data_IF_996196532193
#
_entry.id   IF_996196532193
#
_cell.length_a   1.000
_cell.length_b   1.000
_cell.length_c   1.000
_cell.angle_alpha   90.00
_cell.angle_beta   90.00
_cell.angle_gamma   90.00
#
_symmetry.space_group_name_H-M   'P 1'
#
loop_
_entity.id
_entity.type
_entity.pdbx_description
1 polymer ?
#
# COMPACT_ATOMS: atom_id res chain seq x y z
N UNK A 1 -17.41 -13.63 1.00
CA UNK A 1 -17.65 -13.43 -0.58
C UNK A 1 -18.12 -13.76 -1.26
N UNK A 2 -19.35 -14.55 -1.44
CA UNK A 2 -20.58 -15.16 -2.64
C UNK A 2 -21.70 -14.35 -1.83
N UNK A 3 -21.90 -13.52 -2.24
CA UNK A 3 -23.28 -12.89 -2.00
C UNK A 3 -23.49 -11.61 -2.57
N UNK A 4 -22.23 -11.03 -3.45
CA UNK A 4 -22.34 -9.49 -3.55
C UNK A 4 -22.40 -10.35 -5.26
N UNK A 5 -23.27 -10.08 -6.46
CA UNK A 5 -22.76 -10.21 -7.44
C UNK A 5 -21.74 -9.05 -8.10
N UNK A 6 -21.48 -9.46 -9.72
CA UNK A 6 -20.00 -8.91 -10.05
C UNK A 6 -20.27 -7.27 -9.74
N UNK A 7 -19.96 -7.08 -8.43
CA UNK A 7 -19.96 -5.32 -8.36
C UNK A 7 -18.25 -4.96 -8.36
N UNK A 8 -18.28 -4.28 -9.80
CA UNK A 8 -16.57 -3.76 -10.02
C UNK A 8 -15.94 -2.96 -9.02
N UNK A 9 -16.61 -1.90 -8.18
CA UNK A 9 -16.16 -0.84 -7.63
C UNK A 9 -16.61 -1.28 -6.13
N UNK A 10 -15.60 -1.18 -5.29
CA UNK A 10 -16.01 -1.46 -3.84
C UNK A 10 -15.29 -0.59 -3.12
N UNK A 11 -15.60 0.11 -2.03
CA UNK A 11 -14.72 0.69 -1.22
C UNK A 11 -14.99 0.11 0.19
N UNK A 12 -14.07 0.45 0.55
CA UNK A 12 -14.23 0.25 2.37
C UNK A 12 -13.21 1.35 3.09
N UNK A 13 -14.46 2.13 4.19
CA UNK A 13 -13.88 2.92 4.91
C UNK A 13 -14.34 2.68 6.50
N UNK A 14 -12.69 2.81 6.37
CA UNK A 14 -11.83 3.03 8.17
C UNK A 14 -12.07 3.77 8.95
N UNK A 15 -12.82 4.06 9.96
CA UNK A 15 -12.87 4.91 10.67
C UNK A 15 -12.70 4.74 12.66
N UNK A 16 -11.51 5.86 12.70
CA UNK A 16 -10.88 5.46 13.93
C UNK A 16 -10.99 6.67 14.47
N UNK A 17 -11.18 6.96 15.90
CA UNK A 17 -11.27 8.17 16.57
C UNK A 17 -10.27 9.59 16.09
N UNK A 18 -9.05 8.83 15.72
CA UNK A 18 -7.54 9.87 15.41
C UNK A 18 -7.67 10.19 13.45
N UNK A 19 -8.12 8.95 13.00
CA UNK A 19 -8.41 9.03 11.43
C UNK A 19 -9.27 8.12 10.86
N UNK A 20 -9.50 8.23 9.66
CA UNK A 20 -9.93 7.47 8.73
C UNK A 20 -9.25 7.05 7.64
N UNK A 21 -9.81 5.97 7.19
CA UNK A 21 -8.59 5.07 5.95
C UNK A 21 -10.07 4.87 4.97
N UNK A 22 -9.23 5.59 3.43
CA UNK A 22 -10.15 4.83 2.36
C UNK A 22 -9.20 3.91 1.35
N UNK A 23 -9.58 3.04 1.23
CA UNK A 23 -9.21 1.78 0.53
C UNK A 23 -10.00 1.58 -0.84
N UNK A 24 -9.78 1.94 -1.88
CA UNK A 24 -10.44 1.56 -2.91
C UNK A 24 -9.97 0.14 -3.89
N UNK A 25 -10.80 -0.84 -4.38
CA UNK A 25 -10.78 -1.94 -4.88
C UNK A 25 -11.58 -1.97 -6.00
N UNK A 26 -10.88 -2.39 -7.04
CA UNK A 26 -11.29 -2.98 -8.93
C UNK A 26 -11.55 -4.14 -8.92
N UNK A 27 -11.97 -4.57 -9.11
CA UNK A 27 -12.20 -6.17 -9.47
C UNK A 27 -11.47 -7.10 -8.24
N UNK A 28 -11.95 -6.77 -6.76
CA UNK A 28 -10.92 -7.40 -6.19
C UNK A 28 -9.36 -7.21 -6.24
N UNK A 29 -9.19 -6.28 -6.46
CA UNK A 29 -8.01 -5.58 -6.86
C UNK A 29 -7.46 -4.53 -6.07
N UNK A 30 -6.74 -4.18 -4.90
CA UNK A 30 -6.57 -2.63 -4.60
C UNK A 30 -5.93 -1.77 -5.38
N UNK A 31 -7.09 -0.91 -5.65
CA UNK A 31 -6.00 0.41 -6.48
C UNK A 31 -5.64 1.30 -5.37
N UNK A 32 -6.01 1.59 -4.55
CA UNK A 32 -4.95 2.73 -3.47
C UNK A 32 -5.83 2.81 -2.17
N UNK A 33 -4.64 3.40 -1.28
CA UNK A 33 -5.38 3.08 0.20
C UNK A 33 -4.72 4.76 0.42
N UNK A 34 -5.76 5.65 1.61
CA UNK A 34 -5.34 6.71 2.00
C UNK A 34 -6.07 6.37 3.35
N UNK A 35 -4.92 7.02 3.92
CA UNK A 35 -5.13 7.47 5.54
C UNK A 35 -5.35 9.54 5.57
N UNK A 36 -6.32 9.39 6.12
CA UNK A 36 -6.52 11.14 6.76
C UNK A 36 -6.81 11.41 7.92
N UNK A 37 -5.75 12.20 8.42
CA UNK A 37 -6.05 12.54 10.07
C UNK A 37 -6.89 13.36 10.34
N UNK A 38 -8.39 12.67 9.77
CA UNK A 38 -9.23 13.36 10.75
C UNK A 38 -10.93 12.36 11.52
N UNK A 39 -10.23 11.79 11.98
CA UNK A 39 -10.70 10.81 12.68
C UNK A 39 -12.49 11.64 13.78
N UNK A 40 -13.19 10.99 14.16
CA UNK A 40 -14.18 10.98 14.74
C UNK A 40 -13.89 11.78 16.51
N UNK A 41 -13.12 10.99 17.19
CA UNK A 41 -12.37 12.18 18.24
C UNK A 41 -11.47 13.21 18.14
N UNK A 42 -10.79 13.46 17.07
CA UNK A 42 -10.16 14.68 16.57
C UNK A 42 -10.90 15.70 15.83
N UNK A 43 -11.69 15.38 15.22
CA UNK A 43 -13.10 16.41 15.40
C UNK A 43 -13.77 16.99 15.68
N UNK A 44 -14.24 16.27 16.68
CA UNK A 44 -14.48 16.18 18.10
C UNK A 44 -13.68 17.59 19.23
N UNK A 45 -12.50 16.96 19.40
CA UNK A 45 -11.70 17.83 19.95
C UNK A 45 -11.31 19.16 19.22
N UNK A 46 -10.84 19.25 18.14
CA UNK A 46 -11.24 20.51 16.64
C UNK A 46 -12.45 21.29 17.04
N UNK A 47 -13.36 20.91 17.09
CA UNK A 47 -14.48 21.72 17.02
C UNK A 47 -15.25 22.13 18.61
N UNK A 48 -14.48 21.05 19.93
CA UNK A 48 -15.45 21.88 21.33
C UNK A 48 -15.36 22.96 21.62
N UNK A 49 -14.95 24.21 20.68
CA UNK A 49 -14.45 25.16 21.61
C UNK A 49 -15.50 25.75 20.96
N UNK A 50 -16.23 25.89 19.47
CA UNK A 50 -17.37 26.27 18.42
C UNK A 50 -18.29 25.69 18.88
N UNK A 51 -18.33 24.46 19.45
CA UNK A 51 -19.61 23.66 18.76
C UNK A 51 -20.90 23.84 20.03
N UNK A 52 -20.38 24.85 21.19
CA UNK A 52 -21.38 25.61 22.14
C UNK A 52 -22.51 27.13 21.60
N UNK A 53 -21.38 27.27 20.30
CA UNK A 53 -21.64 28.70 19.60
C UNK A 53 -22.58 28.61 18.73
N UNK A 54 -22.99 27.36 18.27
CA UNK A 54 -23.53 26.78 16.39
C UNK A 54 -24.32 25.72 16.56
N UNK A 55 -25.50 26.40 15.95
CA UNK A 55 -26.46 25.14 15.48
C UNK A 55 -26.26 24.76 14.21
N UNK A 56 -25.11 24.92 14.00
CA UNK A 56 -24.72 24.52 12.04
C UNK A 56 -23.29 23.40 12.47
N UNK A 57 -23.06 22.27 13.39
CA UNK A 57 -21.97 21.30 13.86
C UNK A 57 -21.97 20.57 12.69
N UNK A 58 -22.88 20.29 11.79
CA UNK A 58 -22.81 19.53 10.93
C UNK A 58 -22.23 20.10 9.80
N UNK A 59 -22.49 21.09 9.33
CA UNK A 59 -21.86 22.20 8.31
C UNK A 59 -20.34 22.23 8.22
N UNK A 60 -20.00 22.30 9.59
CA UNK A 60 -18.59 22.99 9.88
C UNK A 60 -17.60 20.97 9.78
N UNK A 61 -18.63 20.44 10.00
CA UNK A 61 -18.10 18.50 9.85
C UNK A 61 -17.78 18.64 8.78
N UNK A 62 -18.56 19.05 7.98
CA UNK A 62 -18.58 18.39 6.69
C UNK A 62 -17.60 19.74 5.62
N UNK A 63 -17.48 20.41 6.09
CA UNK A 63 -16.44 21.41 5.77
C UNK A 63 -15.25 21.28 5.77
N UNK A 64 -14.54 20.54 7.11
CA UNK A 64 -13.63 20.63 7.81
C UNK A 64 -13.31 18.83 6.59
N UNK A 65 -14.19 18.40 6.15
CA UNK A 65 -13.81 17.10 5.50
C UNK A 65 -13.84 17.33 3.88
N UNK A 66 -14.50 18.15 3.55
CA UNK A 66 -14.71 18.12 2.08
C UNK A 66 -13.68 18.30 1.59
N UNK A 67 -12.71 19.47 1.88
CA UNK A 67 -11.15 19.73 0.83
C UNK A 67 -10.65 18.24 0.85
N UNK A 68 -10.26 17.44 2.01
CA UNK A 68 -9.86 16.18 1.84
C UNK A 68 -10.38 15.27 0.95
N UNK A 69 -12.03 15.19 1.18
CA UNK A 69 -12.27 14.17 0.29
C UNK A 69 -12.50 14.41 -0.74
N UNK A 70 -12.64 16.01 -1.18
CA UNK A 70 -12.87 16.29 -2.23
C UNK A 70 -11.50 16.10 -3.18
N UNK A 71 -10.12 16.05 -2.44
CA UNK A 71 -8.88 16.28 -3.44
C UNK A 71 -8.67 14.47 -3.33
N UNK A 72 -9.27 13.18 -2.36
CA UNK A 72 -9.58 11.80 -2.48
C UNK A 72 -10.02 11.85 -4.16
N UNK A 73 -11.30 12.26 -4.15
CA UNK A 73 -12.08 12.39 -5.84
C UNK A 73 -11.69 12.53 -6.85
N UNK A 74 -11.12 13.65 -6.62
CA UNK A 74 -10.72 13.75 -7.64
C UNK A 74 -9.20 13.22 -8.18
N UNK A 75 -8.53 13.32 -7.21
CA UNK A 75 -7.24 12.40 -7.87
C UNK A 75 -7.32 10.81 -7.62
N UNK A 76 -8.16 10.17 -6.81
CA UNK A 76 -8.51 8.34 -7.02
C UNK A 76 -9.66 7.90 -7.82
N UNK A 77 -10.73 8.91 -7.00
CA UNK A 77 -12.14 8.45 -8.21
C UNK A 77 -12.08 8.46 -9.31
N UNK A 78 -11.89 9.57 -9.51
CA UNK A 78 -12.07 10.40 -10.91
C UNK A 78 -13.27 10.21 -11.35
N UNK A 79 -14.14 9.48 -12.16
CA UNK A 79 -15.41 9.61 -13.12
C UNK A 79 -15.77 7.66 -12.51
N UNK A 80 -15.27 7.35 -11.59
CA UNK A 80 -15.60 6.10 -11.38
C UNK A 80 -17.01 6.29 -10.41
N UNK A 81 -17.81 5.36 -10.61
CA UNK A 81 -18.88 5.23 -9.51
C UNK A 81 -19.04 4.22 -8.31
N UNK A 82 -19.37 4.25 -7.36
CA UNK A 82 -19.18 3.46 -6.42
C UNK A 82 -20.34 3.28 -6.09
N UNK A 83 -20.54 1.90 -6.14
CA UNK A 83 -22.15 1.50 -5.96
C UNK A 83 -22.61 0.65 -4.58
N UNK A 84 -20.93 0.50 -3.92
CA UNK A 84 -20.82 -0.42 -2.96
C UNK A 84 -20.10 -0.10 -1.62
N UNK A 85 -20.22 0.27 -0.59
CA UNK A 85 -19.50 0.97 0.50
C UNK A 85 -19.75 0.36 1.35
N UNK A 86 -18.33 -0.61 2.09
CA UNK A 86 -18.70 -1.06 3.74
C UNK A 86 -17.26 -0.10 4.36
N UNK A 87 -18.60 0.13 5.45
CA UNK A 87 -18.10 0.81 6.79
C UNK A 87 -17.49 -0.67 7.75
N UNK A 88 -16.25 -0.02 8.48
CA UNK A 88 -15.63 -0.81 9.77
C UNK A 88 -15.29 0.32 11.09
N UNK A 89 -14.75 0.18 11.93
CA UNK A 89 -14.40 0.89 12.78
C UNK A 89 -15.28 0.99 13.61
N UNK A 90 -15.57 2.32 14.57
CA UNK A 90 -16.08 2.50 15.76
C UNK A 90 -17.47 2.51 16.14
N UNK A 91 -17.57 2.80 16.87
CA UNK A 91 -18.85 2.78 17.66
C UNK A 91 -20.26 2.96 17.23
N UNK A 92 -20.20 4.02 15.89
CA UNK A 92 -21.23 3.76 15.07
C UNK A 92 -21.57 2.66 14.45
N UNK A 93 -20.42 2.24 13.38
CA UNK A 93 -20.70 0.56 12.76
C UNK A 93 -21.68 -0.22 14.18
N UNK A 94 -20.61 -0.10 15.01
CA UNK A 94 -21.24 -1.04 16.56
C UNK A 94 -22.37 -1.20 16.29
N UNK A 95 -22.87 0.11 16.47
CA UNK A 95 -24.48 0.64 17.46
C UNK A 95 -25.79 0.12 16.14
N UNK A 96 -24.97 0.80 14.67
CA UNK A 96 -26.27 0.43 13.65
C UNK A 96 -26.26 -1.48 13.31
N UNK A 97 -24.67 -1.71 13.36
CA UNK A 97 -24.92 -3.75 13.34
C UNK A 97 -25.63 -4.19 13.86
N UNK A 98 -25.76 -3.77 15.76
CA UNK A 98 -26.40 -4.40 16.41
C UNK A 98 -28.10 -4.08 16.18
N UNK A 99 -28.44 -2.96 15.52
CA UNK A 99 -29.79 -2.73 15.62
C UNK A 99 -30.78 -3.07 13.83
N UNK A 100 -29.65 -3.85 12.76
CA UNK A 100 -29.70 -3.66 12.20
C UNK A 100 -30.77 -4.96 12.07
N UNK A 101 -32.22 -4.70 11.72
CA UNK A 101 -33.00 -6.51 11.18
C UNK A 101 -32.90 -7.77 10.53
N UNK A 102 -32.27 -7.28 9.49
CA UNK A 102 -31.58 -8.60 8.29
C UNK A 102 -30.42 -8.76 8.80
N UNK A 103 -29.92 -9.62 9.89
CA UNK A 103 -29.17 -10.51 10.22
C UNK A 103 -28.18 -11.00 9.79
N UNK A 104 -28.50 -11.46 7.70
CA UNK A 104 -28.50 -12.28 7.13
C UNK A 104 -27.32 -11.55 5.95
N UNK A 105 -27.88 -10.41 5.38
CA UNK A 105 -26.68 -9.73 4.09
C UNK A 105 -26.11 -8.68 5.09
N UNK A 106 -26.04 -8.11 6.10
CA UNK A 106 -25.83 -6.77 6.59
C UNK A 106 -25.57 -5.42 5.81
N UNK A 107 -26.38 -5.49 4.81
CA UNK A 107 -26.32 -4.56 3.88
C UNK A 107 -27.70 -3.66 4.03
N UNK A 108 -27.17 -2.28 4.26
CA UNK A 108 -28.42 -1.70 4.16
C UNK A 108 -28.52 -0.72 2.94
N UNK A 109 -29.49 -0.34 2.63
CA UNK A 109 -29.96 1.29 1.34
C UNK A 109 -29.62 2.47 2.11
N UNK A 110 -28.79 3.58 1.29
CA UNK A 110 -28.49 4.25 1.45
C UNK A 110 -30.19 4.89 2.07
N UNK A 111 -31.08 4.53 2.06
CA UNK A 111 -32.27 5.53 2.89
C UNK A 111 -32.40 4.82 4.08
N UNK A 112 -32.36 3.96 4.47
CA UNK A 112 -31.78 3.33 5.77
C UNK A 112 -30.69 3.46 6.46
N UNK A 113 -29.81 4.13 6.13
CA UNK A 113 -28.45 4.79 6.64
C UNK A 113 -28.61 5.90 6.90
N UNK A 114 -29.63 6.38 5.83
CA UNK A 114 -30.23 8.70 6.08
C UNK A 114 -30.92 7.78 7.26
N UNK A 115 -31.90 7.19 7.41
CA UNK A 115 -33.07 6.99 8.74
C UNK A 115 -31.99 6.56 10.11
N UNK A 116 -31.23 6.28 9.94
CA UNK A 116 -30.32 5.67 11.23
C UNK A 116 -29.54 7.21 11.58
N UNK A 117 -28.88 8.35 10.86
CA UNK A 117 -28.39 9.42 10.77
C UNK A 117 -29.29 10.31 11.57
N UNK A 118 -30.29 10.39 10.79
CA UNK A 118 -31.13 11.34 11.53
C UNK A 118 -31.18 11.04 13.06
N UNK A 119 -31.77 9.75 13.22
CA UNK A 119 -32.20 9.00 14.38
C UNK A 119 -30.47 9.73 15.43
N UNK A 120 -29.80 9.89 14.78
CA UNK A 120 -28.11 9.80 15.80
C UNK A 120 -28.20 11.58 15.73
N UNK A 121 -28.79 12.03 14.87
CA UNK A 121 -27.88 13.68 15.16
C UNK A 121 -29.26 14.46 15.74
N UNK A 122 -30.24 13.69 15.95
CA UNK A 122 -31.54 14.66 17.03
C UNK A 122 -31.11 14.30 18.62
N UNK A 123 -30.11 13.37 18.93
CA UNK A 123 -30.12 12.89 19.88
C UNK A 123 -28.96 13.81 20.82
N UNK A 124 -29.16 13.83 22.27
CA UNK A 124 -27.96 14.47 22.78
C UNK A 124 -26.47 13.20 23.08
N UNK A 125 -25.43 13.59 23.57
CA UNK A 125 -24.82 11.98 23.86
C UNK A 125 -25.08 11.26 25.10
N UNK A 126 -26.31 12.20 25.64
CA UNK A 126 -26.58 11.48 26.99
C UNK A 126 -27.72 10.77 26.94
N UNK A 127 -28.79 10.81 25.76
CA UNK A 127 -29.87 10.45 25.81
C UNK A 127 -29.10 9.05 24.50
N UNK A 128 -28.42 8.76 23.46
CA UNK A 128 -27.96 8.13 22.84
C UNK A 128 -27.12 7.08 23.75
N UNK A 129 -26.25 7.10 24.83
CA UNK A 129 -25.45 6.76 25.73
C UNK A 129 -26.56 5.97 26.60
N UNK A 130 -27.87 5.83 26.97
CA UNK A 130 -28.84 5.36 28.08
C UNK A 130 -29.61 4.69 26.82
N UNK A 131 -29.51 4.65 25.84
CA UNK A 131 -31.00 4.08 24.45
C UNK A 131 -29.81 3.37 24.13
N UNK A 132 -28.88 3.42 23.65
CA UNK A 132 -27.71 2.20 23.28
C UNK A 132 -27.36 1.63 24.17
N UNK A 133 -26.81 1.88 25.71
CA UNK A 133 -26.38 0.90 26.38
C UNK A 133 -24.99 1.15 25.89
N UNK A 134 -24.60 2.48 26.06
CA UNK A 134 -22.86 2.47 25.79
C UNK A 134 -22.34 3.71 26.62
N UNK A 135 -20.82 3.82 26.94
CA UNK A 135 -19.81 4.56 27.75
C UNK A 135 -20.81 6.17 27.33
N UNK A 136 -20.58 7.17 27.91
CA UNK A 136 -21.00 8.67 27.42
C UNK A 136 -19.72 9.31 26.87
N UNK A 137 -18.38 8.79 27.07
CA UNK A 137 -17.78 8.97 25.69
C UNK A 137 -17.90 8.27 24.58
N UNK A 138 -18.14 7.23 24.15
CA UNK A 138 -18.60 6.73 23.16
C UNK A 138 -19.71 7.39 22.24
N UNK A 139 -20.57 7.38 22.71
CA UNK A 139 -21.95 8.21 22.74
C UNK A 139 -21.66 9.67 22.02
N UNK A 140 -20.52 10.20 23.11
CA UNK A 140 -20.50 11.68 22.06
C UNK A 140 -19.68 11.36 20.80
N UNK A 141 -19.01 10.05 20.66
CA UNK A 141 -18.55 9.88 19.28
C UNK A 141 -19.07 9.70 18.22
N UNK A 142 -20.19 9.19 18.47
CA UNK A 142 -21.21 8.96 17.59
C UNK A 142 -21.78 9.99 16.31
N UNK A 143 -22.05 11.26 16.97
CA UNK A 143 -22.11 12.19 16.08
C UNK A 143 -21.36 12.60 15.33
N UNK A 144 -20.41 12.94 15.33
CA UNK A 144 -19.31 13.28 14.04
C UNK A 144 -18.63 12.28 13.77
N UNK A 145 -18.82 10.70 13.89
CA UNK A 145 -18.68 9.32 13.25
C UNK A 145 -19.74 9.68 11.89
N UNK A 146 -21.24 9.56 12.39
CA UNK A 146 -22.32 10.01 11.22
C UNK A 146 -21.83 10.95 10.72
N UNK A 147 -21.81 11.80 10.73
CA UNK A 147 -21.38 13.02 9.87
C UNK A 147 -20.43 12.89 8.83
N UNK A 148 -19.50 11.96 9.10
CA UNK A 148 -18.11 11.93 8.77
C UNK A 148 -18.68 10.74 7.54
N UNK A 149 -19.72 9.33 7.90
CA UNK A 149 -19.66 8.70 7.25
C UNK A 149 -20.99 8.85 6.01
N UNK A 150 -21.79 9.70 6.39
CA UNK A 150 -22.91 10.62 5.83
C UNK A 150 -22.65 11.21 4.95
N UNK A 151 -21.50 12.32 4.85
CA UNK A 151 -20.26 12.86 4.20
C UNK A 151 -19.58 12.14 3.02
N UNK A 152 -18.65 10.93 3.07
CA UNK A 152 -18.38 9.78 2.39
C UNK A 152 -19.50 9.20 1.63
N UNK A 153 -20.36 8.66 2.61
CA UNK A 153 -21.53 8.03 1.08
C UNK A 153 -22.22 9.02 0.11
N UNK A 154 -22.00 10.03 0.61
CA UNK A 154 -23.31 11.00 -0.79
C UNK A 154 -22.49 11.48 -1.28
N UNK A 155 -20.81 11.84 -0.98
CA UNK A 155 -20.03 12.06 -1.90
C UNK A 155 -19.48 11.18 -2.65
N UNK A 156 -19.20 10.00 -2.64
CA UNK A 156 -19.17 8.74 -3.24
C UNK A 156 -20.02 8.34 -4.19
N UNK A 157 -21.33 8.74 -3.88
CA UNK A 157 -22.89 8.25 -4.18
C UNK A 157 -22.85 6.71 -4.33
N UNK A 158 -22.25 6.09 -3.03
CA UNK A 158 -22.88 4.91 -2.73
C UNK A 158 -24.25 4.45 -2.46
N UNK A 159 -24.94 3.45 -2.83
CA UNK A 159 -26.41 3.33 -2.83
C UNK A 159 -26.69 2.25 -1.76
N UNK A 160 -25.34 1.08 -1.58
CA UNK A 160 -25.29 -0.21 -1.02
C UNK A 160 -24.34 -0.05 0.10
N UNK A 161 -24.62 0.15 1.44
CA UNK A 161 -24.05 0.32 2.76
C UNK A 161 -23.76 -1.21 3.19
N UNK A 162 -22.62 -1.60 2.96
CA UNK A 162 -22.06 -2.80 4.19
C UNK A 162 -22.09 -2.54 5.29
N UNK A 163 -21.81 -3.27 6.90
CA UNK A 163 -21.69 -3.12 7.91
C UNK A 163 -21.49 -4.39 8.62
N UNK A 164 -20.05 -4.88 8.33
CA UNK A 164 -20.03 -6.57 8.57
C UNK A 164 -20.01 -6.66 10.15
N UNK A 165 -19.59 -5.52 11.11
CA UNK A 165 -19.35 -5.61 12.28
C UNK A 165 -18.29 -6.75 12.62
N UNK A 166 -17.15 -6.11 11.98
CA UNK A 166 -15.60 -7.24 12.06
C UNK A 166 -14.50 -5.65 12.95
N UNK A 167 -13.61 -6.49 13.55
CA UNK A 167 -12.69 -5.54 14.50
C UNK A 167 -11.68 -6.26 14.03
N UNK A 168 -10.66 -5.53 14.40
CA UNK A 168 -8.97 -5.76 14.28
C UNK A 168 -9.15 -7.14 14.80
N UNK A 169 -9.46 -7.01 16.39
CA UNK A 169 -9.49 -8.37 16.84
C UNK A 169 -9.52 -9.52 16.25
N UNK A 170 -10.46 -9.37 15.75
CA UNK A 170 -11.24 -10.99 14.51
C UNK A 170 -10.07 -11.09 13.56
N UNK A 171 -9.78 -9.69 13.04
CA UNK A 171 -9.07 -9.83 11.90
C UNK A 171 -7.41 -10.48 12.14
N UNK A 172 -6.63 -9.94 13.36
CA UNK A 172 -5.65 -11.10 13.98
C UNK A 172 -6.11 -12.24 14.38
N UNK A 173 -7.07 -12.38 14.62
CA UNK A 173 -7.86 -14.22 15.50
C UNK A 173 -7.44 -15.03 13.94
N UNK A 174 -8.43 -14.49 12.84
CA UNK A 174 -8.18 -15.22 11.63
C UNK A 174 -6.73 -15.17 10.73
N UNK A 175 -6.00 -14.48 10.94
CA UNK A 175 -4.42 -14.30 10.88
C UNK A 175 -3.88 -15.54 11.33
N UNK A 176 -4.16 -15.56 13.00
CA UNK A 176 -3.52 -16.07 13.57
C UNK A 176 -3.93 -18.03 13.55
N UNK A 177 -5.31 -18.48 13.06
CA UNK A 177 -6.15 -19.28 12.84
C UNK A 177 -5.52 -19.58 11.39
N UNK A 178 -5.18 -18.93 10.38
CA UNK A 178 -4.68 -19.44 9.27
C UNK A 178 -2.90 -19.84 9.01
N UNK A 179 -2.10 -18.72 10.11
CA UNK A 179 -0.96 -19.94 10.49
C UNK A 179 -0.95 -21.02 11.02
N UNK A 180 -1.63 -21.30 11.87
CA UNK A 180 -1.85 -22.44 12.41
C UNK A 180 -2.88 -23.54 11.79
N UNK A 181 -3.21 -23.21 10.52
CA UNK A 181 -3.65 -23.84 9.30
C UNK A 181 -4.93 -24.62 9.79
N UNK A 182 -5.88 -23.88 10.90
CA UNK A 182 -7.66 -24.39 10.96
C UNK A 182 -8.27 -23.57 10.65
N UNK A 183 -7.68 -22.73 9.60
CA UNK A 183 -8.28 -22.05 8.41
C UNK A 183 -8.08 -22.18 7.25
N UNK A 184 -8.73 -22.79 6.06
CA UNK A 184 -7.81 -22.10 4.61
C UNK A 184 -7.69 -20.97 4.46
N UNK A 185 -6.85 -20.33 4.17
CA UNK A 185 -6.44 -18.91 3.67
C UNK A 185 -7.26 -18.71 2.07
N UNK A 186 -8.36 -17.81 2.21
CA UNK A 186 -9.04 -17.23 0.93
C UNK A 186 -8.31 -16.15 -0.52
N UNK A 187 -7.52 -15.62 0.29
CA UNK A 187 -6.94 -14.02 0.11
C UNK A 187 -5.28 -14.25 0.17
N UNK A 188 -5.01 -13.60 -0.79
CA UNK A 188 -3.19 -13.66 -0.99
C UNK A 188 -2.86 -11.87 -1.03
N UNK A 189 -2.83 -11.98 0.20
CA UNK A 189 -2.04 -10.71 0.42
C UNK A 189 -0.96 -10.01 0.02
N UNK A 190 -0.20 -10.90 -0.53
CA UNK A 190 1.34 -10.56 -1.06
C UNK A 190 1.32 -9.65 -2.32
N UNK A 191 -0.02 -10.66 -2.92
CA UNK A 191 -0.86 -10.28 -4.85
C UNK A 191 -1.35 -8.85 -4.41
N UNK A 192 -1.76 -8.40 -3.16
CA UNK A 192 -2.37 -6.81 -2.68
C UNK A 192 -1.34 -6.21 -2.69
N UNK A 193 -0.05 -6.34 -2.25
CA UNK A 193 1.01 -5.49 -2.17
C UNK A 193 1.34 -5.36 -3.18
N UNK A 194 2.07 -6.44 -4.22
CA UNK A 194 2.09 -5.70 -5.17
C UNK A 194 1.34 -5.08 -5.94
N UNK A 195 -0.17 -5.37 -6.66
CA UNK A 195 -0.83 -4.66 -6.97
C UNK A 195 -0.49 -3.34 -7.16
N UNK A 196 -1.01 -2.88 -5.02
CA UNK A 196 -0.16 -1.84 -4.83
C UNK A 196 0.41 -0.82 -5.35
N UNK A 197 2.14 -1.57 -5.71
CA UNK A 197 3.19 -1.15 -6.26
C UNK A 197 3.08 -1.19 -7.73
N UNK A 198 2.25 -1.74 -8.46
CA UNK A 198 1.83 -1.51 -9.81
C UNK A 198 0.91 -0.43 -9.72
N UNK A 199 0.48 -0.01 -9.30
CA UNK A 199 -0.80 0.85 -9.28
C UNK A 199 -0.34 2.28 -8.63
N UNK A 200 0.81 2.19 -7.92
CA UNK A 200 1.95 3.80 -7.73
C UNK A 200 2.76 3.83 -9.06
N UNK A 201 3.28 2.59 -9.30
CA UNK A 201 3.97 2.87 -10.91
C UNK A 201 3.07 3.07 -12.02
N UNK A 202 2.04 3.17 -12.20
CA UNK A 202 1.27 3.51 -12.99
C UNK A 202 1.01 4.81 -13.05
N UNK A 203 0.69 5.48 -11.65
CA UNK A 203 0.27 6.64 -11.35
C UNK A 203 1.71 7.61 -11.50
N UNK A 204 2.91 6.91 -11.54
CA UNK A 204 3.63 7.69 -11.81
C UNK A 204 4.49 7.17 -13.05
N UNK A 205 3.55 7.04 -14.07
CA UNK A 205 4.17 6.79 -15.62
C UNK A 205 5.42 5.76 -15.49
N UNK A 206 6.11 5.10 -15.13
CA UNK A 206 6.65 4.32 -14.65
C UNK A 206 6.86 3.83 -16.16
N UNK A 207 7.72 3.22 -16.72
CA UNK A 207 8.09 2.03 -17.78
C UNK A 207 8.13 0.62 -17.82
N UNK A 208 6.67 0.40 -17.82
CA UNK A 208 6.31 -1.22 -17.88
C UNK A 208 7.45 -2.19 -18.02
N UNK A 209 7.73 -2.04 -19.69
CA UNK A 209 8.50 -3.12 -20.52
C UNK A 209 9.75 -3.19 -20.14
N UNK A 210 10.20 -2.18 -19.64
CA UNK A 210 11.73 -2.01 -18.56
C UNK A 210 11.33 -2.54 -16.92
N UNK A 211 10.64 -2.58 -16.48
CA UNK A 211 10.27 -2.71 -15.15
C UNK A 211 10.15 -4.52 -15.23
N UNK A 212 9.32 -5.15 -16.21
CA UNK A 212 9.31 -6.42 -15.97
C UNK A 212 10.64 -7.21 -16.56
N UNK A 213 11.05 -6.64 -17.50
CA UNK A 213 12.80 -6.81 -17.85
C UNK A 213 13.86 -7.53 -16.67
N UNK A 214 13.56 -6.12 -15.85
CA UNK A 214 14.66 -5.61 -14.37
C UNK A 214 13.89 -7.26 -13.49
N UNK A 215 12.56 -6.89 -13.70
CA UNK A 215 12.05 -7.99 -12.13
C UNK A 215 12.51 -9.40 -12.60
N UNK A 216 12.33 -9.79 -14.25
CA UNK A 216 13.02 -10.94 -14.68
C UNK A 216 14.22 -11.16 -14.08
N UNK A 217 15.24 -10.06 -14.30
CA UNK A 217 16.86 -9.97 -14.19
C UNK A 217 17.09 -10.01 -12.57
N UNK A 218 16.35 -9.41 -11.83
CA UNK A 218 16.63 -9.54 -10.67
C UNK A 218 16.17 -10.47 -9.51
N UNK A 219 15.18 -11.29 -10.14
CA UNK A 219 14.73 -12.51 -9.54
C UNK A 219 15.59 -13.44 -9.62
N UNK A 220 15.48 -13.54 -11.21
CA UNK A 220 16.92 -14.74 -11.27
C UNK A 220 18.34 -14.53 -10.92
N UNK A 221 18.64 -13.71 -10.27
CA UNK A 221 20.16 -13.33 -9.71
C UNK A 221 19.66 -13.84 -7.66
N UNK A 222 18.11 -12.99 -7.46
CA UNK A 222 17.72 -13.79 -6.10
C UNK A 222 17.41 -14.93 -5.64
N UNK A 223 17.02 -15.65 -7.21
CA UNK A 223 16.92 -16.95 -6.38
C UNK A 223 18.04 -17.50 -6.46
N UNK A 224 19.19 -17.51 -7.84
CA UNK A 224 20.29 -18.44 -7.59
C UNK A 224 21.02 -17.91 -6.24
N UNK A 225 21.16 -16.53 -5.69
CA UNK A 225 22.14 -16.49 -4.87
C UNK A 225 21.54 -17.10 -3.16
N UNK A 226 20.07 -17.71 -3.61
CA UNK A 226 19.56 -17.62 -1.80
C UNK A 226 20.67 -18.48 -1.13
N UNK A 227 21.52 -19.36 -1.39
CA UNK A 227 22.22 -20.15 -0.25
C UNK A 227 23.06 -19.30 0.67
N UNK A 228 23.25 -18.08 -0.30
CA UNK A 228 24.34 -17.48 0.53
C UNK A 228 23.61 -16.27 1.26
N UNK A 229 22.34 -15.43 0.66
CA UNK A 229 21.93 -14.57 1.90
C UNK A 229 20.99 -15.13 2.06
N UNK A 230 20.45 -16.05 2.37
CA UNK A 230 19.38 -16.75 3.50
C UNK A 230 17.41 -16.28 2.91
N UNK A 231 18.10 -15.01 2.79
CA UNK A 231 16.37 -14.37 2.46
C UNK A 231 15.31 -14.97 2.32
N UNK A 232 14.19 -14.79 2.11
CA UNK A 232 13.31 -15.93 2.13
C UNK A 232 11.96 -15.07 1.60
N UNK A 233 10.90 -15.56 0.89
CA UNK A 233 9.86 -14.88 0.18
C UNK A 233 9.35 -13.19 0.66
N UNK A 234 9.48 -13.11 1.59
CA UNK A 234 9.58 -11.67 2.20
C UNK A 234 10.07 -10.75 1.39
N UNK A 235 11.64 -10.79 1.93
CA UNK A 235 12.69 -10.50 1.36
C UNK A 235 12.39 -10.16 -0.34
N UNK A 236 12.27 -11.32 -1.00
CA UNK A 236 11.96 -11.60 -2.23
C UNK A 236 10.82 -10.71 -2.83
N UNK A 237 9.52 -10.81 -1.85
CA UNK A 237 8.64 -9.34 -2.17
C UNK A 237 9.35 -7.90 -1.90
N UNK A 238 9.76 -7.62 -1.46
CA UNK A 238 10.55 -6.09 -1.03
C UNK A 238 11.21 -6.13 -2.28
N UNK A 239 12.23 -7.08 -3.00
CA UNK A 239 12.78 -6.47 -3.84
C UNK A 239 11.83 -6.70 -5.54
N UNK A 240 10.65 -7.57 -5.27
CA UNK A 240 10.06 -7.15 -6.49
C UNK A 240 9.27 -5.62 -6.50
N UNK A 241 9.13 -4.88 -5.08
CA UNK A 241 8.52 -3.62 -5.22
C UNK A 241 9.47 -3.28 -5.42
N UNK A 242 10.41 -2.97 -4.98
CA UNK A 242 11.87 -1.51 -5.44
C UNK A 242 12.03 -2.20 -6.79
N UNK A 243 11.78 -2.81 -7.76
CA UNK A 243 11.78 -2.88 -8.57
C UNK A 243 10.83 -2.58 -9.81
N UNK A 244 9.96 -2.06 -9.16
CA UNK A 244 8.70 -1.91 -9.47
C UNK A 244 9.02 -0.13 -9.39
N UNK A 245 9.07 0.55 -8.35
CA UNK A 245 9.58 1.98 -7.67
C UNK A 245 10.81 2.33 -8.38
N UNK A 246 11.59 1.56 -8.30
CA UNK A 246 13.10 2.18 -8.42
C UNK A 246 12.76 3.58 -9.54
N UNK A 247 12.06 4.24 -10.06
CA UNK A 247 12.32 4.99 -11.17
C UNK A 247 10.98 5.72 -11.24
N UNK A 248 9.89 5.60 -10.00
CA UNK A 248 8.72 6.56 -9.98
C UNK A 248 9.15 7.80 -9.76
N UNK A 249 10.34 8.21 -9.14
CA UNK A 249 11.16 10.22 -9.17
C UNK A 249 11.23 10.67 -10.18
N UNK A 250 11.28 9.90 -11.32
CA UNK A 250 11.35 10.52 -12.43
C UNK A 250 10.29 11.24 -12.81
N UNK A 251 9.15 11.11 -12.85
CA UNK A 251 7.35 11.50 -12.59
C UNK A 251 8.01 13.13 -12.15
N UNK A 252 9.02 13.12 -10.78
CA UNK A 252 8.86 15.24 -10.43
C UNK A 252 10.19 15.73 -10.87
N UNK A 253 11.27 14.82 -11.03
CA UNK A 253 12.72 15.25 -11.92
C UNK A 253 13.12 14.02 -12.26
N UNK A 254 14.27 14.76 -13.19
CA UNK A 254 14.92 13.56 -13.81
C UNK A 254 16.51 14.00 -13.01
N UNK A 255 16.69 15.15 -12.17
CA UNK A 255 18.16 15.31 -11.92
C UNK A 255 17.88 14.79 -10.15
N UNK A 256 16.95 14.62 -9.62
CA UNK A 256 16.74 14.23 -8.48
C UNK A 256 16.05 12.90 -7.99
N UNK A 257 16.15 11.52 -9.15
CA UNK A 257 15.36 10.66 -8.98
C UNK A 257 15.02 9.89 -7.93
N UNK A 258 16.81 10.04 -7.05
CA UNK A 258 16.96 8.86 -6.05
C UNK A 258 15.95 9.54 -4.79
N UNK A 259 15.76 10.76 -4.39
CA UNK A 259 14.84 11.35 -3.20
C UNK A 259 13.76 11.64 -3.81
N UNK A 260 13.35 11.70 -4.67
CA UNK A 260 11.80 12.14 -5.42
C UNK A 260 11.64 10.52 -5.09
N UNK A 261 12.02 9.63 -5.75
CA UNK A 261 11.68 7.53 -5.57
C UNK A 261 11.58 7.59 -4.20
N UNK A 262 12.01 7.88 -3.04
CA UNK A 262 12.39 7.34 -1.53
C UNK A 262 11.40 8.48 -1.16
N UNK A 263 11.28 9.55 -1.65
CA UNK A 263 9.99 10.45 -1.10
C UNK A 263 8.16 9.93 -1.51
N UNK A 264 8.23 9.38 -2.91
CA UNK A 264 7.08 8.66 -3.26
C UNK A 264 6.80 7.82 -2.69
N UNK A 265 7.73 6.77 -2.22
CA UNK A 265 7.09 5.67 -1.56
C UNK A 265 7.29 5.06 0.21
N UNK A 266 7.71 6.43 0.79
CA UNK A 266 7.48 6.74 1.70
C UNK A 266 6.31 7.76 2.50
N UNK A 267 5.89 8.55 1.35
CA UNK A 267 4.43 8.86 1.21
C UNK A 267 2.80 8.25 0.96
N UNK A 268 3.64 6.75 0.33
CA UNK A 268 2.52 6.46 0.13
C UNK A 268 2.19 5.30 1.50
N UNK A 269 0.41 5.16 0.98
CA UNK A 269 0.55 3.63 2.41
C UNK A 269 0.45 2.74 1.41
N UNK A 270 1.04 1.58 1.77
CA UNK A 270 0.91 0.03 1.51
C UNK A 270 0.21 -0.68 2.60
N UNK A 271 -0.77 -0.87 2.20
CA UNK A 271 -1.06 -1.99 3.53
C UNK A 271 -0.53 -3.50 3.31
N UNK A 272 0.06 -3.89 4.28
CA UNK A 272 0.73 -4.94 4.36
C UNK A 272 2.16 -4.67 3.99
N UNK A 273 2.74 -3.85 4.58
CA UNK A 273 4.19 -3.69 4.74
C UNK A 273 3.79 -2.77 6.07
N UNK A 274 4.98 -3.26 6.76
CA UNK A 274 5.17 -1.98 8.16
C UNK A 274 5.96 -1.34 7.78
N UNK A 275 6.58 -0.16 8.45
CA UNK A 275 7.08 1.15 8.36
C UNK A 275 8.74 0.80 7.89
N UNK A 276 9.02 -0.27 8.58
CA UNK A 276 10.63 -0.24 8.08
C UNK A 276 10.81 -1.43 7.08
N UNK A 277 9.83 -1.81 6.24
CA UNK A 277 9.88 -2.59 5.30
C UNK A 277 9.55 -1.92 3.97
N UNK A 278 8.54 -0.73 4.64
CA UNK A 278 8.06 0.30 3.30
C UNK A 278 9.86 1.54 3.45
N UNK A 279 10.45 1.51 4.46
CA UNK A 279 11.95 2.36 4.46
C UNK A 279 12.72 1.38 3.53
N UNK A 280 12.62 0.07 3.58
CA UNK A 280 14.35 -0.59 3.19
C UNK A 280 13.56 -0.81 1.57
N UNK A 281 12.55 -0.91 1.22
CA UNK A 281 12.23 -0.59 -0.61
C UNK A 281 12.50 1.00 -1.30
N UNK A 282 11.85 1.64 0.00
CA UNK A 282 12.69 2.87 -0.74
C UNK A 282 13.66 3.23 -0.18
N UNK A 283 14.72 3.06 0.37
CA UNK A 283 15.98 2.94 0.12
C UNK A 283 16.96 2.15 -0.99
N UNK A 284 16.37 0.95 -0.99
CA UNK A 284 16.94 0.24 -2.12
C UNK A 284 16.46 0.81 -3.36
N UNK A 285 15.18 1.51 -3.76
CA UNK A 285 15.08 2.44 -4.98
C UNK A 285 15.82 3.31 -4.93
N UNK A 286 16.46 4.24 -3.60
CA UNK A 286 16.77 5.27 -3.87
C UNK A 286 18.35 5.06 -3.87
N UNK A 287 18.71 4.12 -3.67
CA UNK A 287 20.18 3.67 -3.77
C UNK A 287 20.42 2.54 -5.11
N UNK A 288 19.49 2.82 -5.89
CA UNK A 288 19.85 2.33 -7.25
C UNK A 288 20.72 2.82 -8.16
N UNK A 289 20.55 5.05 -7.58
CA UNK A 289 21.40 5.04 -8.90
C UNK A 289 22.45 6.16 -8.20
N UNK A 290 22.82 6.20 -6.58
CA UNK A 290 23.46 6.73 -5.84
C UNK A 290 23.97 6.02 -4.82
N UNK A 291 25.49 6.40 -4.85
CA UNK A 291 25.70 5.15 -3.44
C UNK A 291 25.01 5.28 -2.25
N UNK A 292 25.52 4.16 -2.22
CA UNK A 292 25.02 3.60 -0.49
C UNK A 292 25.97 3.87 0.03
N UNK A 293 25.14 5.02 1.41
CA UNK A 293 26.65 5.10 2.45
C UNK A 293 26.76 3.89 3.36
N UNK A 294 27.72 4.05 3.97
CA UNK A 294 27.79 3.04 5.22
C UNK A 294 26.80 3.19 6.56
N UNK A 295 26.76 1.36 7.06
CA UNK A 295 25.49 1.46 7.86
C UNK A 295 25.56 2.46 9.28
N UNK A 296 26.66 3.39 9.88
CA UNK A 296 27.25 4.35 10.74
C UNK A 296 26.69 5.62 10.20
N UNK A 297 26.29 5.96 8.65
CA UNK A 297 26.04 7.14 8.05
C UNK A 297 24.50 7.06 8.01
N UNK A 298 24.17 5.74 7.70
CA UNK A 298 22.82 5.71 7.14
C UNK A 298 21.76 5.33 8.39
N UNK A 299 22.42 5.16 9.28
CA UNK A 299 21.73 5.18 10.89
C UNK A 299 21.29 5.92 11.52
N UNK A 300 21.94 7.49 11.30
CA UNK A 300 21.51 8.68 11.59
C UNK A 300 20.41 9.13 11.05
N UNK A 301 20.02 8.65 9.54
CA UNK A 301 18.72 9.29 8.73
C UNK A 301 17.78 8.24 9.06
N UNK A 302 18.24 6.54 9.33
CA UNK A 302 17.12 5.69 9.04
C UNK A 302 17.02 4.63 10.51
N UNK A 303 15.54 4.44 10.65
CA UNK A 303 15.51 3.76 11.83
C UNK A 303 15.97 2.09 11.51
N UNK A 304 16.62 1.42 10.43
CA UNK A 304 17.18 0.57 10.32
C UNK A 304 18.28 -0.38 11.44
N UNK A 305 17.71 -1.70 11.87
CA UNK A 305 18.97 -2.40 12.76
C UNK A 305 19.78 -3.00 11.09
N UNK A 306 21.12 -3.31 11.87
CA UNK A 306 22.32 -3.82 11.12
C UNK A 306 21.70 -4.98 10.38
N UNK A 307 20.86 -6.09 10.23
CA UNK A 307 20.24 -7.05 9.81
C UNK A 307 19.51 -6.25 8.98
N UNK A 308 19.14 -5.31 8.63
CA UNK A 308 17.89 -5.07 7.94
C UNK A 308 18.97 -4.12 6.63
N UNK A 309 19.92 -3.32 7.29
CA UNK A 309 20.66 -2.31 5.95
C UNK A 309 21.44 -3.60 5.44
N UNK A 310 22.35 -4.21 5.71
CA UNK A 310 22.63 -6.09 5.46
C UNK A 310 21.96 -6.44 4.17
N UNK A 311 20.24 -6.74 4.70
CA UNK A 311 19.22 -6.83 3.74
C UNK A 311 19.26 -5.92 2.60
N UNK A 312 19.37 -5.04 2.96
CA UNK A 312 19.20 -3.57 2.06
C UNK A 312 20.59 -3.28 1.04
N UNK A 313 21.40 -3.76 1.36
CA UNK A 313 22.73 -3.30 0.45
C UNK A 313 22.47 -4.40 -0.48
N UNK A 314 22.33 -6.03 0.17
CA UNK A 314 22.19 -7.16 -0.68
C UNK A 314 20.97 -7.33 -2.10
N UNK A 315 20.31 -6.56 -1.53
CA UNK A 315 18.83 -6.19 -2.57
C UNK A 315 19.62 -5.11 -3.56
N UNK A 316 19.73 -4.30 -2.68
CA UNK A 316 20.53 -2.70 -4.03
C UNK A 316 21.61 -2.93 -4.69
N UNK A 317 22.21 -4.59 -4.45
CA UNK A 317 23.26 -5.04 -5.54
C UNK A 317 22.41 -5.35 -6.31
N UNK A 318 21.54 -6.63 -6.35
CA UNK A 318 20.53 -6.82 -7.24
C UNK A 318 19.96 -5.94 -8.09
N UNK A 319 19.32 -5.05 -7.72
CA UNK A 319 18.42 -4.03 -8.68
C UNK A 319 19.78 -3.40 -9.73
N UNK A 320 20.66 -2.66 -9.02
CA UNK A 320 21.46 -2.46 -9.32
C UNK A 320 22.02 -2.83 -10.79
N UNK A 321 22.44 -3.82 -10.39
CA UNK A 321 22.73 -4.61 -11.85
C UNK A 321 21.92 -5.05 -12.74
N UNK A 322 20.46 -5.66 -12.12
CA UNK A 322 19.97 -5.70 -12.93
C UNK A 322 19.47 -3.97 -13.79
N UNK A 323 19.15 -3.38 -13.61
CA UNK A 323 18.75 -1.79 -14.03
C UNK A 323 20.08 -2.05 -14.94
N UNK A 324 21.37 -2.20 -14.65
CA UNK A 324 22.61 -1.87 -15.41
C UNK A 324 22.76 -2.48 -16.85
N UNK A 325 21.96 -4.11 -16.91
CA UNK A 325 21.63 -4.96 -17.69
C UNK A 325 20.36 -4.26 -18.74
N UNK A 326 19.60 -3.88 -18.61
CA UNK A 326 18.82 -2.54 -19.41
C UNK A 326 19.19 -1.24 -19.24
N UNK A 327 20.13 -1.11 -19.53
CA UNK A 327 20.84 0.61 -19.44
C UNK A 327 19.78 1.10 -20.69
N UNK A 328 20.08 0.93 -21.79
CA UNK A 328 19.12 1.41 -23.19
C UNK A 328 17.36 1.55 -23.01
N UNK A 329 17.08 0.39 -22.01
CA UNK A 329 15.55 0.89 -21.47
C UNK A 329 14.78 -0.17 -22.75
N UNK A 330 15.42 -0.69 -23.44
CA UNK A 330 15.18 -1.43 -24.83
C UNK A 330 14.83 -3.12 -24.39
N UNK A 331 14.86 -3.32 -23.92
CA UNK A 331 14.51 -5.17 -23.39
C UNK A 331 15.25 -5.76 -23.72
N UNK A 332 16.47 -5.52 -24.57
CA UNK A 332 17.30 -6.53 -25.11
C UNK A 332 17.63 -8.03 -24.85
N UNK A 333 17.48 -8.35 -23.64
CA UNK A 333 17.18 -9.63 -22.55
C UNK A 333 15.95 -10.42 -23.05
N UNK A 334 15.85 -11.40 -23.80
CA UNK A 334 14.48 -12.26 -23.61
C UNK A 334 14.39 -13.29 -22.68
N UNK A 335 15.56 -13.51 -21.81
CA UNK A 335 15.80 -14.76 -21.06
C UNK A 335 17.03 -14.65 -20.27
N UNK A 336 16.96 -14.94 -19.00
CA UNK A 336 18.08 -15.24 -18.04
C UNK A 336 17.73 -16.33 -17.82
N UNK A 337 19.38 -17.33 -17.41
CA UNK A 337 19.55 -18.29 -16.80
C UNK A 337 21.00 -17.92 -15.39
N UNK A 338 20.73 -17.13 -14.24
CA UNK A 338 21.56 -17.36 -13.51
C UNK A 338 21.78 -18.62 -12.60
N UNK A 339 23.01 -18.53 -12.27
CA UNK A 339 23.62 -20.32 -11.66
C UNK A 339 24.85 -19.83 -11.14
N UNK A 340 24.91 -20.15 -9.46
CA UNK A 340 25.88 -19.97 -8.50
C UNK A 340 26.85 -21.31 -8.71
N UNK A 341 28.47 -20.81 -8.90
CA UNK A 341 29.15 -22.01 -8.96
C UNK A 341 30.28 -21.28 -8.41
N UNK A 342 30.67 -22.21 -7.19
CA UNK A 342 31.66 -21.84 -6.08
C UNK A 342 31.47 -20.01 -5.43
N UNK A 343 32.12 -19.11 -6.23
CA UNK A 343 32.27 -18.02 -6.24
C UNK A 343 31.99 -17.04 -7.14
N UNK A 344 31.41 -17.32 -8.33
CA UNK A 344 31.06 -16.98 -9.82
C UNK A 344 29.53 -17.03 -9.86
N UNK A 345 28.88 -15.99 -10.22
CA UNK A 345 27.55 -16.04 -10.89
C UNK A 345 27.38 -15.79 -11.90
N UNK A 346 27.18 -17.21 -12.78
CA UNK A 346 27.09 -16.88 -14.34
C UNK A 346 25.47 -16.30 -14.40
N UNK A 347 25.86 -15.25 -15.02
CA UNK A 347 24.85 -14.62 -15.67
C UNK A 347 24.32 -15.02 -17.29
N UNK A 348 23.57 -16.14 -17.50
CA UNK A 348 23.49 -16.26 -18.73
C UNK A 348 22.19 -15.97 -19.86
N UNK A 349 22.69 -14.95 -20.74
CA UNK A 349 21.67 -13.71 -21.40
C UNK A 349 21.45 -14.40 -22.71
N UNK A 350 20.19 -14.42 -22.89
CA UNK A 350 19.81 -15.05 -24.52
C UNK A 350 19.42 -12.89 -24.82
N UNK A 351 19.95 -12.51 -25.95
CA UNK A 351 19.55 -11.25 -26.43
C UNK A 351 18.93 -11.23 -27.38
N UNK A 352 18.33 -10.23 -28.20
CA UNK A 352 17.81 -10.01 -29.25
C UNK A 352 18.42 -8.73 -30.08
N UNK A 353 19.64 -8.00 -29.79
CA UNK A 353 20.52 -7.06 -30.34
C UNK A 353 21.42 -6.87 -30.23
N UNK A 354 22.80 -6.26 -30.19
CA UNK A 354 23.82 -5.93 -30.05
C UNK A 354 23.82 -5.49 -28.36
N UNK A 355 24.39 -5.96 -27.32
CA UNK A 355 24.73 -5.69 -25.84
C UNK A 355 25.98 -5.48 -25.29
N UNK A 356 26.45 -4.61 -26.54
CA UNK A 356 28.18 -3.81 -26.09
C UNK A 356 27.72 -2.32 -25.27
N UNK A 357 26.12 -1.91 -25.05
CA UNK A 357 26.48 -0.24 -23.93
C UNK A 357 26.22 -0.91 -22.94
N UNK A 358 25.38 -2.21 -22.34
CA UNK A 358 25.31 -2.83 -21.20
C UNK A 358 26.55 -3.51 -20.62
N UNK A 359 26.96 -4.15 -21.33
CA UNK A 359 28.55 -4.47 -21.33
C UNK A 359 29.39 -3.57 -20.75
N UNK A 360 29.06 -2.54 -21.30
CA UNK A 360 30.10 -1.56 -21.19
C UNK A 360 30.35 -0.66 -20.04
N UNK A 361 28.93 -0.71 -19.39
CA UNK A 361 28.18 0.19 -18.61
C UNK A 361 27.84 -0.32 -17.30
N UNK A 362 28.09 -1.69 -17.13
CA UNK A 362 27.76 -2.47 -16.05
C UNK A 362 29.02 -2.36 -14.70
N UNK A 363 30.01 -2.25 -15.52
CA UNK A 363 30.95 -3.08 -14.50
C UNK A 363 31.28 -2.25 -13.05
N UNK A 364 31.01 -0.90 -12.77
CA UNK A 364 30.70 -0.61 -11.93
C UNK A 364 29.49 -1.17 -10.48
N UNK A 365 28.57 -1.37 -11.44
CA UNK A 365 27.76 -2.71 -10.83
C UNK A 365 27.96 -4.30 -10.25
N UNK A 366 28.99 -4.58 -10.86
CA UNK A 366 29.22 -5.85 -11.32
C UNK A 366 30.19 -5.69 -9.77
N UNK A 367 31.39 -4.95 -9.79
CA UNK A 367 31.80 -5.04 -8.73
C UNK A 367 31.51 -4.16 -7.22
N UNK A 368 30.21 -3.28 -6.84
CA UNK A 368 29.71 -3.90 -6.22
C UNK A 368 28.88 -4.86 -5.84
N UNK A 369 28.45 -5.67 -6.39
CA UNK A 369 27.66 -7.23 -6.37
C UNK A 369 28.66 -7.90 -5.83
N UNK A 370 30.14 -7.61 -6.32
CA UNK A 370 30.88 -8.53 -5.65
C UNK A 370 31.47 -8.52 -4.53
N UNK A 371 31.63 -7.07 -4.09
CA UNK A 371 32.24 -6.48 -2.62
C UNK A 371 30.72 -6.88 -1.69
N UNK A 372 29.69 -7.07 -1.75
CA UNK A 372 28.39 -6.66 -1.56
C UNK A 372 28.35 -8.45 -0.63
N UNK A 373 28.37 -9.46 -1.62
CA UNK A 373 28.22 -10.93 -1.67
C UNK A 373 29.03 -11.44 -2.06
N UNK A 374 30.36 -11.21 -1.86
CA UNK A 374 31.80 -11.77 -2.03
C UNK A 374 32.01 -12.92 -3.14
N UNK A 375 30.74 -12.80 -4.08
CA UNK A 375 30.45 -13.40 -5.78
C UNK A 375 30.91 -12.25 -6.75
N UNK A 376 31.82 -13.02 -8.32
CA UNK A 376 32.29 -12.34 -8.94
C UNK A 376 30.75 -12.37 -10.17
N UNK A 377 29.89 -11.41 -10.42
CA UNK A 377 29.04 -11.86 -11.75
C UNK A 377 29.70 -12.30 -13.25
N UNK A 378 29.50 -12.91 -13.77
CA UNK A 378 30.08 -13.08 -15.12
C UNK A 378 29.12 -13.17 -15.87
N UNK A 379 28.93 -12.34 -17.05
CA UNK A 379 27.94 -12.21 -18.18
C UNK A 379 28.29 -13.36 -19.04
N UNK A 380 27.64 -14.28 -19.62
CA UNK A 380 27.66 -15.00 -20.39
C UNK A 380 26.35 -14.62 -21.67
N UNK A 381 27.01 -14.26 -22.94
CA UNK A 381 25.80 -13.99 -24.16
C UNK A 381 25.66 -14.76 -25.20
N UNK A 382 24.33 -14.87 -25.31
CA UNK A 382 23.94 -15.94 -26.29
C UNK A 382 23.06 -14.86 -27.38
N UNK A 383 23.58 -15.11 -28.51
CA UNK A 383 22.65 -14.27 -29.17
C UNK A 383 21.79 -15.49 -30.02
N UNK A 384 20.54 -14.92 -29.92
CA UNK A 384 19.22 -15.40 -30.73
C UNK A 384 18.98 -15.59 -31.71
N UNK A 385 19.41 -16.88 -32.93
CA UNK A 385 19.37 -17.14 -33.98
C UNK A 385 18.18 -16.45 -34.76
#
# INVERSE_FOLDING_TARGET
>A
SRGLGDVYKRQILDLDGGSFQISLFDKDALVTTQNIRMGSLRIRERLAGIQSETEHYEEMVEELIWNEVSSFKKMYLKDRKIENIMLIGDVFTDSVYQNIEEKTTKIISRENFNTWYEKIIRQSPMELAVKLGIPLENASLMYPSAVIYKCLIDMMGAEHIWIPGVHMTRGIAYEYAEQMKLLKGGHNFENDILMAAKNIGKRYAVNRPHVQNLEMTALAMFDATKKMHGMKERERLLLQMAVMLHDVGKYISFNNVADSSYNIIMSNEIIGLSHIEREMVALIARYNTVTLPSYDELVMESSLSAEQYLTVSELTAIVRLANALDRSHLQKIQAIRATLKERELQLSLTVNRDFTLEQGLCQEKLDFFNEVFSIQPVIKLKRQM
#
